data_IF_961689008217
#
_entry.id   IF_961689008217
#
_cell.length_a   1.000
_cell.length_b   1.000
_cell.length_c   1.000
_cell.angle_alpha   90.00
_cell.angle_beta   90.00
_cell.angle_gamma   90.00
#
_symmetry.space_group_name_H-M   'P 1'
#
loop_
_entity.id
_entity.type
_entity.pdbx_description
1 polymer ?
#
# COMPACT_ATOMS: atom_id res chain seq x y z
N UNK A 1 2.52 -0.11 -38.21
CA UNK A 1 4.03 -0.53 -37.88
C UNK A 1 4.35 -1.07 -36.45
N UNK A 2 4.13 -2.09 -35.50
CA UNK A 2 4.65 -2.14 -34.37
C UNK A 2 6.01 -0.97 -33.86
N UNK A 3 5.69 -0.09 -32.96
CA UNK A 3 6.83 0.61 -32.42
C UNK A 3 7.86 -0.20 -31.99
N UNK A 4 9.29 0.26 -32.39
CA UNK A 4 10.15 -0.53 -31.60
C UNK A 4 10.12 -0.47 -30.10
N UNK A 5 10.15 -1.72 -29.36
CA UNK A 5 10.19 -2.13 -27.87
C UNK A 5 11.38 -2.02 -27.27
N UNK A 6 11.68 -1.32 -26.51
CA UNK A 6 12.91 -0.88 -25.50
C UNK A 6 13.41 -2.27 -24.44
N UNK A 7 14.48 -2.86 -25.03
CA UNK A 7 15.17 -3.83 -24.92
C UNK A 7 15.43 -3.75 -22.92
N UNK A 8 14.54 -4.70 -22.60
CA UNK A 8 14.13 -4.72 -20.93
C UNK A 8 15.60 -5.51 -20.47
N UNK A 9 16.20 -5.65 -20.89
CA UNK A 9 17.85 -6.27 -20.58
C UNK A 9 18.92 -5.05 -20.57
N UNK A 10 18.48 -4.05 -20.60
CA UNK A 10 19.59 -3.25 -20.54
C UNK A 10 19.05 -2.15 -19.43
N UNK A 11 18.23 -2.56 -18.48
CA UNK A 11 17.64 -2.52 -17.19
C UNK A 11 18.63 -2.61 -15.86
N UNK A 12 19.40 -1.16 -15.74
CA UNK A 12 20.12 -1.56 -14.59
C UNK A 12 19.53 -1.25 -13.05
N UNK A 13 18.47 -2.80 -12.58
CA UNK A 13 17.85 -2.95 -11.42
C UNK A 13 18.64 -3.01 -10.09
N UNK A 14 18.52 -2.39 -9.30
CA UNK A 14 19.74 -2.29 -8.36
C UNK A 14 18.45 -3.69 -6.79
N UNK A 15 19.20 -4.47 -5.56
CA UNK A 15 18.43 -4.48 -4.69
C UNK A 15 17.63 -3.09 -3.76
N UNK A 16 16.70 -3.24 -3.80
CA UNK A 16 15.78 -2.96 -2.43
C UNK A 16 16.68 -2.21 -1.39
N UNK A 17 17.86 -3.28 -0.81
CA UNK A 17 18.61 -3.34 0.02
C UNK A 17 19.40 -2.01 -0.13
N UNK A 18 19.66 -1.36 -1.55
CA UNK A 18 20.48 0.01 -1.16
C UNK A 18 19.81 1.27 -1.86
N UNK A 19 18.44 0.92 -1.88
CA UNK A 19 17.32 2.01 -1.38
C UNK A 19 17.42 2.74 -0.67
N UNK A 20 17.82 4.24 -0.14
CA UNK A 20 17.28 4.66 0.85
C UNK A 20 15.41 4.61 1.02
N UNK A 21 14.74 4.24 2.01
CA UNK A 21 13.61 4.03 2.36
C UNK A 21 13.41 4.99 3.81
N UNK A 22 12.06 5.85 3.93
CA UNK A 22 11.59 6.66 4.00
C UNK A 22 10.88 6.33 5.64
N UNK A 23 10.28 4.93 5.18
CA UNK A 23 9.05 4.32 5.86
C UNK A 23 9.46 2.72 6.32
N UNK A 24 9.34 2.39 8.08
CA UNK A 24 9.89 1.45 8.30
C UNK A 24 8.99 0.70 8.99
N UNK A 25 8.64 -0.81 8.89
CA UNK A 25 8.02 -1.96 9.83
C UNK A 25 7.73 -1.72 11.00
N UNK A 26 8.67 -0.88 11.76
CA UNK A 26 8.79 -0.53 13.11
C UNK A 26 7.59 0.92 13.12
N UNK A 27 7.21 1.48 12.54
CA UNK A 27 6.46 2.86 12.37
C UNK A 27 5.12 2.20 12.21
N UNK A 28 5.03 0.98 11.92
CA UNK A 28 3.48 0.30 11.54
C UNK A 28 2.44 0.85 12.87
N UNK A 29 1.71 1.55 12.71
CA UNK A 29 0.54 1.91 13.85
C UNK A 29 0.01 0.51 14.71
N UNK A 30 0.66 0.36 15.71
CA UNK A 30 -0.41 -0.77 16.58
C UNK A 30 -1.92 -0.13 16.22
N UNK A 31 -2.92 -1.26 16.64
CA UNK A 31 -4.29 -1.19 16.82
C UNK A 31 -4.91 -0.25 17.68
N UNK A 32 -4.07 0.14 18.93
CA UNK A 32 -4.34 0.38 20.15
C UNK A 32 -4.00 2.04 19.90
N UNK A 33 -2.72 2.28 19.04
CA UNK A 33 -2.59 3.54 18.75
C UNK A 33 -3.01 4.77 19.16
N UNK A 34 -2.74 5.82 19.97
CA UNK A 34 -3.20 7.05 20.30
C UNK A 34 -3.53 7.68 19.48
N UNK A 35 -4.58 8.23 18.53
CA UNK A 35 -5.48 8.77 17.83
C UNK A 35 -5.62 10.63 18.30
N UNK A 36 -4.78 11.42 17.26
CA UNK A 36 -5.17 12.79 17.67
C UNK A 36 -6.56 12.79 17.71
N UNK A 37 -6.89 13.85 18.59
CA UNK A 37 -8.78 14.09 18.71
C UNK A 37 -9.42 15.03 17.55
N UNK A 38 -9.41 13.84 16.72
CA UNK A 38 -10.79 13.86 15.21
C UNK A 38 -12.07 13.83 15.40
N UNK A 39 -12.82 14.65 14.89
CA UNK A 39 -14.50 14.63 15.32
C UNK A 39 -14.92 14.92 14.19
N UNK A 40 -15.60 13.89 13.14
CA UNK A 40 -16.27 14.67 11.87
C UNK A 40 -17.68 13.42 12.11
N UNK A 41 -18.96 14.35 12.20
CA UNK A 41 -19.98 12.93 12.28
C UNK A 41 -20.00 12.37 10.97
N UNK A 42 -19.47 12.74 10.03
CA UNK A 42 -19.67 12.19 9.16
C UNK A 42 -19.05 10.65 9.00
N UNK A 43 -18.28 10.25 9.97
CA UNK A 43 -17.18 9.35 9.92
C UNK A 43 -18.45 8.27 10.92
N UNK A 44 -19.22 8.56 11.83
CA UNK A 44 -20.05 8.15 12.57
C UNK A 44 -21.37 7.64 11.68
N UNK A 45 -21.06 8.39 11.09
CA UNK A 45 -22.59 7.68 9.76
C UNK A 45 -22.34 6.65 8.90
N UNK A 46 -20.85 6.81 8.35
CA UNK A 46 -20.47 5.63 7.47
C UNK A 46 -19.93 4.43 8.16
N UNK A 47 -19.92 4.34 9.43
CA UNK A 47 -18.91 3.69 10.01
C UNK A 47 -20.81 2.89 10.46
N UNK A 48 -21.73 3.52 10.62
CA UNK A 48 -22.80 3.17 10.72
C UNK A 48 -23.49 2.29 10.01
N UNK A 49 -23.36 2.88 8.64
CA UNK A 49 -24.12 2.25 7.22
C UNK A 49 -22.80 1.50 6.72
N UNK A 50 -21.99 1.37 7.11
CA UNK A 50 -21.10 -0.23 6.90
C UNK A 50 -21.60 -1.13 8.08
N UNK A 51 -21.90 -0.79 8.95
CA UNK A 51 -22.42 -2.26 9.70
C UNK A 51 -23.94 -2.30 9.71
N UNK A 52 -24.34 -1.66 9.52
CA UNK A 52 -25.84 -1.86 8.54
C UNK A 52 -25.82 -2.43 7.18
N UNK A 53 -25.14 -2.15 6.29
CA UNK A 53 -24.67 -2.87 5.13
C UNK A 53 -24.64 -4.61 5.66
N UNK A 54 -23.44 -4.73 6.34
CA UNK A 54 -22.79 -5.80 6.69
C UNK A 54 -23.87 -6.72 7.64
N UNK A 55 -24.85 -6.50 8.60
CA UNK A 55 -25.88 -6.87 9.01
C UNK A 55 -27.09 -7.52 7.76
N UNK A 56 -27.06 -7.05 7.15
CA UNK A 56 -27.89 -7.46 5.96
C UNK A 56 -27.59 -8.01 5.06
N UNK A 57 -26.19 -8.58 4.95
CA UNK A 57 -25.25 -9.75 4.09
C UNK A 57 -24.93 -9.04 2.98
N UNK A 58 -25.12 -7.56 2.97
CA UNK A 58 -24.43 -6.69 1.95
C UNK A 58 -22.56 -6.29 1.83
N UNK A 59 -22.11 -6.06 0.96
CA UNK A 59 -20.77 -6.29 0.82
C UNK A 59 -19.98 -4.62 0.86
N UNK A 60 -18.74 -4.48 1.55
CA UNK A 60 -18.33 -2.95 1.97
C UNK A 60 -16.68 -3.44 1.49
N UNK A 61 -16.70 -2.35 0.23
CA UNK A 61 -15.58 -2.36 -0.49
C UNK A 61 -14.71 -1.19 0.05
N UNK A 62 -13.60 -1.61 0.33
CA UNK A 62 -12.30 0.00 0.59
C UNK A 62 -11.85 0.26 -1.00
N UNK A 63 -12.40 1.13 -1.10
CA UNK A 63 -11.19 1.39 -2.02
C UNK A 63 -10.24 2.75 -1.85
N UNK A 64 -8.71 2.23 -2.19
CA UNK A 64 -7.75 3.37 -1.35
C UNK A 64 -6.69 3.24 -2.27
N UNK A 65 -5.77 4.70 -2.38
CA UNK A 65 -4.85 4.52 -2.03
C UNK A 65 -3.40 3.97 -1.88
N UNK A 66 -2.09 4.34 -2.17
CA UNK A 66 -0.84 3.77 -1.44
C UNK A 66 -0.82 4.21 0.15
N UNK A 67 -1.00 5.26 0.21
CA UNK A 67 -0.94 6.29 1.12
C UNK A 67 -1.62 5.62 2.65
N UNK A 68 -2.14 4.85 2.19
CA UNK A 68 -2.95 4.42 4.08
C UNK A 68 -1.94 3.04 4.37
N UNK A 69 -1.42 2.41 3.17
CA UNK A 69 -0.24 1.36 3.50
C UNK A 69 1.02 2.00 3.80
N UNK A 70 1.15 3.47 3.02
CA UNK A 70 2.67 3.68 3.22
C UNK A 70 3.32 4.96 4.20
N UNK A 71 1.38 4.86 4.86
CA UNK A 71 1.89 6.25 5.98
C UNK A 71 1.43 4.78 7.34
N UNK A 72 1.45 3.32 7.65
CA UNK A 72 1.66 2.69 8.41
C UNK A 72 -0.16 2.55 9.14
N UNK A 73 -0.94 2.78 8.23
CA UNK A 73 -2.66 2.02 8.71
C UNK A 73 -2.95 0.46 8.16
N UNK A 74 -2.05 -0.66 7.36
CA UNK A 74 -1.97 -1.66 6.93
C UNK A 74 -2.41 -2.58 7.98
N UNK A 75 -2.06 -2.76 9.16
CA UNK A 75 -2.97 -3.25 10.47
C UNK A 75 -4.34 -2.93 10.80
N UNK A 76 -4.81 -1.92 10.34
CA UNK A 76 -6.01 -1.68 10.90
C UNK A 76 -7.18 -1.99 9.57
N UNK A 77 -6.90 -1.81 8.58
CA UNK A 77 -7.55 -2.57 6.91
C UNK A 77 -7.32 -3.77 7.35
N UNK A 78 -6.51 -4.75 8.10
CA UNK A 78 -6.31 -6.41 8.11
C UNK A 78 -7.11 -6.36 9.00
N UNK A 79 -7.44 -5.99 9.93
CA UNK A 79 -8.47 -5.88 11.46
C UNK A 79 -10.01 -5.50 10.87
N UNK A 80 -10.04 -4.75 10.30
CA UNK A 80 -11.42 -4.65 9.55
C UNK A 80 -11.88 -5.77 8.40
N UNK A 81 -10.76 -6.40 7.84
CA UNK A 81 -10.72 -7.24 7.12
C UNK A 81 -11.64 -8.86 7.48
N UNK A 82 -10.29 -9.09 8.67
CA UNK A 82 -10.92 -10.25 9.85
C UNK A 82 -11.68 -10.19 10.33
N UNK A 83 -12.26 -8.86 10.83
CA UNK A 83 -13.83 -8.81 11.31
C UNK A 83 -14.94 -8.68 10.74
N UNK A 84 -14.56 -8.71 9.06
CA UNK A 84 -15.52 -9.16 8.20
C UNK A 84 -16.33 -7.80 8.08
N UNK A 85 -15.82 -6.74 8.82
CA UNK A 85 -16.32 -5.26 7.78
C UNK A 85 -16.39 -5.25 6.69
N UNK A 86 -14.30 -4.92 5.96
CA UNK A 86 -14.52 -4.92 4.89
C UNK A 86 -14.52 -6.31 4.38
N UNK A 87 -15.40 -6.32 2.89
CA UNK A 87 -15.71 -7.35 2.61
C UNK A 87 -14.57 -7.81 1.35
N UNK A 88 -14.38 -6.58 0.59
CA UNK A 88 -12.64 -6.33 0.16
C UNK A 88 -12.31 -4.82 -0.44
N UNK A 89 -10.81 -5.59 -0.66
CA UNK A 89 -9.99 -3.95 -0.89
C UNK A 89 -9.97 -3.87 -1.81
N UNK A 90 -9.75 -2.44 -2.95
CA UNK A 90 -9.21 -2.16 -4.31
C UNK A 90 -8.14 -1.01 -4.19
N UNK A 91 -6.97 -1.46 -4.79
CA UNK A 91 -6.34 -0.08 -4.83
C UNK A 91 -5.44 -0.48 -5.65
N UNK A 92 -4.90 1.14 -6.25
CA UNK A 92 -4.11 1.05 -7.31
C UNK A 92 -2.32 0.32 -7.49
N UNK A 93 -2.14 0.10 -8.10
CA UNK A 93 -0.72 -0.84 -7.92
C UNK A 93 0.50 -0.56 -7.22
N UNK A 94 0.33 0.93 -6.46
CA UNK A 94 1.10 1.54 -5.64
C UNK A 94 0.74 0.44 -4.41
N UNK A 95 -0.37 0.46 -3.82
CA UNK A 95 -0.90 -0.31 -2.73
C UNK A 95 0.16 -1.53 -2.64
N UNK A 96 -0.08 -2.62 -3.54
CA UNK A 96 0.76 -3.80 -3.61
C UNK A 96 2.51 -3.66 -3.86
N UNK A 97 2.99 -2.67 -3.70
CA UNK A 97 4.37 -2.12 -3.77
C UNK A 97 4.09 -2.06 -2.62
N UNK A 98 3.82 -0.97 -1.67
CA UNK A 98 4.01 -0.67 -0.14
C UNK A 98 3.99 -2.10 0.75
N UNK A 99 2.82 -2.85 0.42
CA UNK A 99 2.43 -4.19 1.39
C UNK A 99 3.52 -5.11 1.03
N UNK A 100 3.62 -4.93 -0.35
CA UNK A 100 4.74 -6.54 -0.59
C UNK A 100 6.29 -6.11 0.10
N UNK A 101 6.65 -4.64 -0.08
CA UNK A 101 8.23 -4.01 0.08
C UNK A 101 8.45 -4.16 1.68
N UNK A 102 6.87 -4.23 2.51
CA UNK A 102 6.99 -3.74 3.86
C UNK A 102 6.93 -5.21 4.49
N UNK A 103 6.25 -6.39 3.55
CA UNK A 103 6.29 -7.92 4.50
C UNK A 103 8.05 -8.63 4.05
N UNK A 104 8.34 -7.84 2.61
CA UNK A 104 9.32 -8.25 2.47
C UNK A 104 10.81 -7.88 2.79
N UNK A 105 10.80 -6.62 3.19
CA UNK A 105 12.46 -6.29 3.47
C UNK A 105 11.95 -5.24 4.71
N UNK A 106 11.04 -5.24 5.62
CA UNK A 106 10.29 -4.34 6.29
C UNK A 106 10.69 -2.70 6.34
N UNK A 107 10.83 -2.30 4.72
CA UNK A 107 10.87 -0.72 4.46
C UNK A 107 10.08 -0.90 3.41
N UNK A 108 9.73 0.58 3.58
CA UNK A 108 9.05 1.13 2.20
C UNK A 108 9.23 2.32 1.65
N UNK A 109 8.40 3.29 0.51
CA UNK A 109 8.53 4.57 0.37
C UNK A 109 9.95 4.81 -0.01
N UNK A 110 10.15 6.04 -1.28
CA UNK A 110 11.56 6.16 -1.80
C UNK A 110 10.88 7.74 -2.39
N UNK A 111 12.26 7.98 -2.21
CA UNK A 111 12.34 10.23 -2.80
C UNK A 111 11.78 9.80 -3.89
N UNK A 112 10.73 10.58 -4.84
CA UNK A 112 10.29 10.54 -6.18
C UNK A 112 11.21 11.39 -6.59
N UNK A 113 11.78 12.53 -5.91
CA UNK A 113 12.51 13.69 -6.51
C UNK A 113 13.79 13.26 -6.89
N UNK A 114 14.40 12.50 -6.40
CA UNK A 114 15.59 11.94 -5.95
C UNK A 114 16.04 10.80 -6.97
N UNK A 115 15.24 9.78 -7.23
CA UNK A 115 15.11 8.81 -7.69
C UNK A 115 14.80 9.22 -9.53
N UNK A 116 14.10 9.93 -9.56
CA UNK A 116 13.85 10.41 -10.97
C UNK A 116 14.69 11.13 -11.57
N UNK A 117 15.39 11.88 -10.75
CA UNK A 117 16.71 12.86 -10.86
C UNK A 117 18.15 11.96 -11.17
N UNK A 118 18.27 10.47 -10.78
CA UNK A 118 19.18 9.99 -10.87
C UNK A 118 18.87 8.80 -12.30
N UNK A 119 17.20 8.85 -12.76
CA UNK A 119 17.08 7.84 -13.73
C UNK A 119 16.71 6.28 -12.98
N UNK A 120 16.33 6.14 -11.64
CA UNK A 120 15.85 5.04 -10.62
C UNK A 120 14.87 4.67 -10.31
N UNK A 121 13.97 5.16 -10.66
CA UNK A 121 12.96 5.16 -9.98
C UNK A 121 11.97 3.95 -10.31
N UNK A 122 11.64 3.56 -9.20
CA UNK A 122 11.08 2.41 -9.86
C UNK A 122 11.90 0.97 -10.58
N UNK A 123 13.45 1.35 -10.69
CA UNK A 123 14.22 0.24 -10.66
C UNK A 123 14.68 -0.64 -9.74
N UNK A 124 13.73 -1.23 -8.89
CA UNK A 124 13.79 -1.76 -7.91
C UNK A 124 13.58 -3.59 -8.19
N UNK A 125 14.48 -4.79 -7.69
CA UNK A 125 14.42 -5.90 -8.35
C UNK A 125 13.52 -6.78 -7.53
N UNK A 126 13.79 -6.39 -6.21
CA UNK A 126 12.56 -7.40 -5.47
C UNK A 126 11.20 -7.16 -5.60
N UNK A 127 11.07 -5.56 -5.67
CA UNK A 127 9.44 -5.02 -6.16
C UNK A 127 8.94 -5.87 -7.55
N UNK A 128 10.05 -6.01 -8.09
CA UNK A 128 9.40 -6.31 -9.59
C UNK A 128 9.27 -8.21 -9.68
N UNK A 129 9.60 -8.51 -8.48
CA UNK A 129 9.33 -9.84 -8.46
C UNK A 129 7.90 -10.08 -8.32
N UNK A 130 6.94 -8.88 -7.91
CA UNK A 130 5.98 -8.58 -7.73
C UNK A 130 5.22 -9.21 -8.90
N UNK A 131 5.80 -9.50 -10.12
CA UNK A 131 5.29 -9.22 -11.67
C UNK A 131 5.13 -10.92 -11.85
N UNK A 132 6.00 -11.43 -10.76
CA UNK A 132 6.33 -13.37 -11.45
C UNK A 132 5.40 -14.33 -10.17
N UNK A 133 4.85 -13.20 -9.14
CA UNK A 133 3.62 -13.73 -8.25
C UNK A 133 2.38 -13.86 -8.58
N UNK A 134 2.21 -13.15 -9.51
CA UNK A 134 0.95 -12.47 -10.43
C UNK A 134 0.27 -13.40 -11.43
#
# INVERSE_FOLDING_TARGET
MPYELFDRNKLHLKPLSEREHTFHASEVLPLDAETPPFRDESICEIARRMVEARRRGGQVVLMMGAHVIKTGLSRFVVDLMERGIFTHVAGNGAVAVHDYELAKVGATTESVAKYISEGQFGLWRETGELNDVA
#
